data_IF_963654929971
#
_entry.id   IF_963654929971
#
_cell.length_a   1.000
_cell.length_b   1.000
_cell.length_c   1.000
_cell.angle_alpha   90.00
_cell.angle_beta   90.00
_cell.angle_gamma   90.00
#
_symmetry.space_group_name_H-M   'P 1'
#
loop_
_entity.id
_entity.type
_entity.pdbx_description
1 polymer ?
#
# COMPACT_ATOMS: atom_id res chain seq x y z
N UNK A 1 -3.17 -16.19 -3.58
CA UNK A 1 -3.04 -14.97 -2.74
C UNK A 1 -3.00 -15.08 -1.08
N UNK A 2 -2.06 -14.67 -0.50
CA UNK A 2 -2.09 -14.95 1.19
C UNK A 2 -3.32 -14.75 1.83
N UNK A 3 -3.73 -14.56 3.08
CA UNK A 3 -4.61 -13.61 3.63
C UNK A 3 -4.07 -12.51 4.02
N UNK A 4 -2.92 -12.53 4.53
CA UNK A 4 -1.95 -11.57 4.58
C UNK A 4 -2.35 -10.11 3.69
N UNK A 5 -1.58 -10.47 2.34
CA UNK A 5 -1.88 -9.75 1.02
C UNK A 5 -3.76 -8.93 1.46
N UNK A 6 -4.14 -9.65 1.10
CA UNK A 6 -6.18 -9.03 0.94
C UNK A 6 -5.91 -8.35 1.84
N UNK A 7 -5.66 -8.49 3.22
CA UNK A 7 -5.71 -7.48 4.67
C UNK A 7 -4.94 -6.28 4.34
N UNK A 8 -3.93 -6.18 4.01
CA UNK A 8 -2.82 -5.10 3.89
C UNK A 8 -3.33 -4.42 2.56
N UNK A 9 -3.83 -5.06 1.21
CA UNK A 9 -4.64 -3.99 0.26
C UNK A 9 -5.88 -3.44 0.34
N UNK A 10 -6.88 -3.90 1.82
CA UNK A 10 -7.55 -3.05 2.37
C UNK A 10 -7.26 -2.47 3.24
N UNK A 11 -6.03 -2.44 3.77
CA UNK A 11 -5.52 -1.04 4.64
C UNK A 11 -5.14 0.18 4.14
N UNK A 12 -4.38 -0.16 2.59
CA UNK A 12 -4.40 1.28 1.61
C UNK A 12 -5.21 1.15 1.07
N UNK A 13 -6.57 0.73 0.59
CA UNK A 13 -7.33 1.35 0.20
C UNK A 13 -8.40 1.94 1.54
N UNK A 14 -8.17 1.55 2.55
CA UNK A 14 -9.01 2.60 3.83
C UNK A 14 -7.89 4.35 4.06
N UNK A 15 -6.27 4.05 3.75
CA UNK A 15 -6.16 4.89 3.65
C UNK A 15 -6.08 6.14 2.65
N UNK A 16 -6.73 5.50 1.12
CA UNK A 16 -6.62 6.44 0.19
C UNK A 16 -7.95 6.90 0.18
N UNK A 17 -8.79 5.89 0.85
CA UNK A 17 -11.21 6.46 1.06
C UNK A 17 -10.34 7.98 2.02
N UNK A 18 -9.77 8.38 2.68
CA UNK A 18 -9.14 9.29 3.86
C UNK A 18 -8.90 10.57 2.90
N UNK A 19 -8.47 10.57 1.80
CA UNK A 19 -7.46 11.51 0.96
C UNK A 19 -8.62 11.67 -0.04
N UNK A 20 -9.12 12.51 -1.14
CA UNK A 20 -9.70 13.02 -1.81
C UNK A 20 -8.77 12.63 -3.50
N UNK A 21 -7.88 13.24 -3.77
CA UNK A 21 -6.83 12.84 -4.30
C UNK A 21 -6.05 11.60 -4.70
N UNK A 22 -6.65 10.54 -4.59
CA UNK A 22 -6.32 9.19 -4.51
C UNK A 22 -7.32 8.29 -4.97
N UNK A 23 -8.29 8.87 -6.00
CA UNK A 23 -9.33 8.07 -6.31
C UNK A 23 -9.41 6.54 -6.77
N UNK A 24 -8.40 6.45 -7.46
CA UNK A 24 -7.50 5.01 -8.25
C UNK A 24 -7.25 4.17 -7.37
N UNK A 25 -6.41 4.49 -5.80
CA UNK A 25 -6.19 3.81 -4.87
C UNK A 25 -7.27 3.39 -3.99
N UNK A 26 -8.52 3.71 -4.11
CA UNK A 26 -9.96 3.33 -3.44
C UNK A 26 -10.49 1.65 -4.26
N UNK A 27 -9.71 1.61 -5.42
CA UNK A 27 -10.27 0.13 -5.82
C UNK A 27 -9.09 -0.79 -5.44
N UNK A 28 -9.58 -2.06 -4.65
CA UNK A 28 -8.34 -2.79 -4.46
C UNK A 28 -7.55 -3.30 -5.32
N UNK A 29 -8.33 -3.62 -6.61
CA UNK A 29 -7.83 -4.00 -7.91
C UNK A 29 -6.77 -3.14 -8.84
N UNK A 30 -6.39 -1.72 -7.99
CA UNK A 30 -5.26 -0.93 -8.32
C UNK A 30 -4.25 -0.91 -7.30
N UNK A 31 -3.99 -1.50 -5.92
CA UNK A 31 -3.72 -1.98 -5.14
C UNK A 31 -2.66 -2.89 -5.26
N UNK A 32 -1.55 -2.57 -5.68
CA UNK A 32 -0.58 -4.16 -5.98
C UNK A 32 0.64 -4.02 -4.74
N UNK A 33 1.19 -5.10 -4.84
CA UNK A 33 2.03 -5.46 -3.70
C UNK A 33 3.34 -5.20 -4.81
N UNK A 34 4.45 -4.59 -4.61
CA UNK A 34 5.33 -4.40 -4.86
C UNK A 34 6.57 -4.88 -4.65
N UNK A 35 6.65 -5.49 -3.10
CA UNK A 35 7.93 -6.29 -2.46
C UNK A 35 7.93 -5.95 -1.10
N UNK A 36 8.58 -6.10 -0.47
CA UNK A 36 9.50 -5.94 0.99
C UNK A 36 10.23 -6.03 1.60
N UNK A 37 10.86 -4.73 2.53
CA UNK A 37 11.72 -4.33 2.54
C UNK A 37 12.08 -4.74 4.94
N UNK A 38 12.57 -5.55 4.91
CA UNK A 38 12.67 -6.35 6.11
C UNK A 38 10.65 -6.54 6.72
N UNK A 39 10.45 -5.90 7.76
CA UNK A 39 9.02 -6.15 7.58
C UNK A 39 8.19 -5.47 7.12
N UNK A 40 8.35 -4.69 6.50
CA UNK A 40 7.71 -3.83 5.86
C UNK A 40 7.22 -3.88 4.53
N UNK A 41 6.04 -3.98 4.25
CA UNK A 41 5.01 -4.77 2.47
C UNK A 41 5.00 -3.03 1.71
N UNK A 42 5.35 -3.35 0.67
CA UNK A 42 5.40 -2.12 -0.39
C UNK A 42 4.12 -2.43 -1.25
N UNK A 43 3.23 -1.55 -1.11
CA UNK A 43 2.00 -1.46 -2.36
C UNK A 43 2.37 0.23 -3.46
N UNK A 44 1.64 -0.32 -4.16
CA UNK A 44 1.55 0.61 -5.37
C UNK A 44 0.08 0.79 -5.83
N UNK A 45 -0.40 2.21 -6.03
CA UNK A 45 -1.94 1.91 -6.91
C UNK A 45 -1.31 2.30 -8.30
N UNK A 46 -1.94 1.24 -9.28
CA UNK A 46 -1.56 1.36 -10.75
C UNK A 46 -2.63 3.22 -11.31
N UNK A 47 -1.20 3.56 -11.94
CA UNK A 47 -1.19 4.50 -12.66
C UNK A 47 -1.24 5.82 -11.52
N UNK A 48 -0.55 5.20 -10.55
CA UNK A 48 -0.04 6.88 -9.65
C UNK A 48 1.68 6.46 -9.31
N UNK A 49 2.70 6.38 -10.19
CA UNK A 49 3.64 5.78 -9.76
C UNK A 49 4.75 6.60 -8.70
N UNK A 50 4.40 7.74 -8.67
CA UNK A 50 5.15 8.40 -7.38
C UNK A 50 4.92 8.48 -6.01
N UNK A 51 3.66 7.94 -6.14
CA UNK A 51 2.87 7.10 -4.47
C UNK A 51 3.22 6.04 -4.08
N UNK A 52 4.03 5.61 -2.96
CA UNK A 52 4.28 4.30 -2.34
C UNK A 52 3.48 4.20 -0.98
N UNK A 53 3.00 3.21 -1.01
CA UNK A 53 2.41 2.49 0.54
C UNK A 53 3.19 1.71 1.16
N UNK A 54 3.73 2.04 2.50
CA UNK A 54 4.72 1.08 3.40
C UNK A 54 3.85 0.35 3.92
N UNK A 55 3.27 -0.39 4.68
CA UNK A 55 2.78 -1.34 5.16
C UNK A 55 3.41 -2.20 6.23
N UNK A 56 3.00 -2.27 7.62
CA UNK A 56 3.73 -3.08 8.60
C UNK A 56 2.34 -3.33 9.67
N UNK A 57 2.43 -4.87 9.77
CA UNK A 57 2.01 -5.53 10.59
C UNK A 57 2.42 -5.49 12.27
N UNK A 58 1.54 -4.74 13.26
CA UNK A 58 1.99 -5.35 14.31
C UNK A 58 1.74 -6.35 15.17
N UNK A 59 2.66 -7.10 15.09
CA UNK A 59 1.81 -8.68 15.80
C UNK A 59 1.44 -8.38 17.21
N UNK A 60 2.08 -7.37 18.25
CA UNK A 60 1.80 -7.46 19.39
C UNK A 60 0.14 -6.93 19.28
N UNK A 61 0.14 -5.65 19.40
CA UNK A 61 -1.73 -4.62 19.20
C UNK A 61 -2.23 -5.74 17.88
N UNK A 62 -2.00 -6.42 17.13
CA UNK A 62 -2.12 -6.61 16.40
C UNK A 62 -2.96 -5.64 15.32
N UNK A 63 -2.84 -4.68 15.46
CA UNK A 63 -2.67 -3.32 14.53
C UNK A 63 -1.73 -3.31 13.13
N UNK A 64 -2.16 -3.02 12.20
CA UNK A 64 -1.49 -2.13 10.16
C UNK A 64 -1.38 -0.67 10.47
N UNK A 65 -0.18 -0.17 10.13
CA UNK A 65 -0.11 0.69 10.02
C UNK A 65 0.88 1.20 8.70
N UNK A 66 -0.18 1.95 8.19
CA UNK A 66 0.19 2.55 6.77
C UNK A 66 0.49 3.63 6.66
N UNK A 67 1.74 4.20 5.92
CA UNK A 67 2.61 5.13 5.78
C UNK A 67 2.49 5.48 4.00
N UNK A 68 2.21 6.67 3.34
CA UNK A 68 2.28 7.07 2.14
C UNK A 68 3.69 7.87 1.61
N UNK A 69 4.08 7.62 0.94
CA UNK A 69 5.46 8.45 0.91
C UNK A 69 5.40 9.55 -0.90
N UNK A 70 5.30 10.33 -1.22
CA UNK A 70 5.62 10.95 -2.44
C UNK A 70 6.48 10.60 -2.93
N UNK A 71 7.56 9.44 -3.94
CA UNK A 71 8.43 9.59 -4.45
C UNK A 71 8.52 9.87 -6.14
N UNK A 72 9.66 11.20 -6.19
CA UNK A 72 9.67 12.00 -7.34
C UNK A 72 10.21 10.82 -8.24
N UNK A 73 10.16 9.64 -8.12
CA UNK A 73 11.43 8.76 -8.39
C UNK A 73 9.92 7.25 -9.16
N UNK A 74 10.18 7.23 -10.28
CA UNK A 74 9.45 5.83 -11.07
C UNK A 74 10.46 4.62 -10.09
N UNK A 75 9.73 4.19 -9.12
CA UNK A 75 10.32 2.97 -8.69
C UNK A 75 9.55 1.33 -9.51
N UNK A 76 10.22 1.16 -10.17
CA UNK A 76 10.21 -0.24 -10.94
C UNK A 76 10.45 -1.54 -10.48
N UNK A 77 9.67 -2.24 -10.15
CA UNK A 77 9.89 -3.52 -9.73
C UNK A 77 9.61 -4.64 -11.00
N UNK A 78 10.64 -5.66 -10.87
CA UNK A 78 10.24 -6.51 -12.18
C UNK A 78 9.85 -7.61 -11.93
#
# INVERSE_FOLDING_TARGET
MTYKDSLFRMAVVGYCNSLPNIEKGTIPTNVSFKGNVGDKYIYQVKGIDSLIFEVLYLKDTKQILVKAYDCQMSVVFG
#
